data_IF_907201683895
#
_entry.id   IF_907201683895
#
_cell.length_a   1.000
_cell.length_b   1.000
_cell.length_c   1.000
_cell.angle_alpha   90.00
_cell.angle_beta   90.00
_cell.angle_gamma   90.00
#
_symmetry.space_group_name_H-M   'P 1'
#
loop_
_entity.id
_entity.type
_entity.pdbx_description
1 polymer ?
#
# COMPACT_ATOMS: atom_id res chain seq x y z
N UNK A 1 16.38 3.97 39.54
CA UNK A 1 17.00 4.67 38.23
C UNK A 1 15.74 3.80 37.10
N UNK A 2 15.68 2.64 37.36
CA UNK A 2 14.88 1.49 36.76
C UNK A 2 13.36 1.59 35.85
N UNK A 3 13.13 2.39 37.42
CA UNK A 3 11.52 2.49 37.03
C UNK A 3 11.21 3.29 36.05
N UNK A 4 11.76 4.68 36.04
CA UNK A 4 11.41 5.76 35.27
C UNK A 4 11.75 5.55 33.88
N UNK A 5 13.11 4.49 33.29
CA UNK A 5 13.46 3.94 31.51
C UNK A 5 11.53 2.97 32.05
N UNK A 6 10.91 2.50 32.77
CA UNK A 6 9.65 1.44 31.81
C UNK A 6 8.98 2.35 32.09
N UNK A 7 8.76 3.59 32.98
CA UNK A 7 7.35 4.41 32.64
C UNK A 7 7.57 5.53 31.60
N UNK A 8 8.52 5.73 31.33
CA UNK A 8 9.40 6.16 30.30
C UNK A 8 8.89 5.38 28.79
N UNK A 9 9.28 4.04 28.99
CA UNK A 9 9.07 3.32 27.85
C UNK A 9 7.37 2.54 27.44
N UNK A 10 6.83 2.85 28.73
CA UNK A 10 5.32 2.94 28.49
C UNK A 10 4.17 3.83 28.20
N UNK A 11 4.64 5.12 28.40
CA UNK A 11 4.23 6.52 27.72
C UNK A 11 4.41 6.95 26.24
N UNK A 12 5.63 6.30 25.56
CA UNK A 12 6.29 6.37 24.83
C UNK A 12 5.18 6.20 23.83
N UNK A 13 4.27 5.21 23.57
CA UNK A 13 3.83 5.27 22.10
C UNK A 13 2.43 6.32 22.26
N UNK A 14 1.89 6.85 23.37
CA UNK A 14 0.82 7.89 23.39
C UNK A 14 1.54 9.03 23.42
N UNK A 15 3.03 9.62 23.36
CA UNK A 15 3.49 10.34 22.76
C UNK A 15 3.51 10.53 21.52
N UNK A 16 4.10 9.13 21.00
CA UNK A 16 4.00 9.43 19.28
C UNK A 16 2.25 9.64 18.58
N UNK A 17 1.33 8.76 19.44
CA UNK A 17 0.08 9.20 19.10
C UNK A 17 -0.19 10.73 19.33
N UNK A 18 -0.12 11.37 20.39
CA UNK A 18 0.03 12.85 20.22
C UNK A 18 0.44 13.50 19.25
N UNK A 19 2.07 13.47 19.32
CA UNK A 19 2.62 13.81 18.29
C UNK A 19 2.08 14.07 17.00
N UNK A 20 1.88 12.71 16.33
CA UNK A 20 0.98 11.84 14.97
C UNK A 20 -0.30 12.92 15.01
N UNK A 21 -1.33 12.85 16.06
CA UNK A 21 -2.43 13.70 15.73
C UNK A 21 -2.17 15.41 15.46
N UNK A 22 -1.41 15.69 16.63
CA UNK A 22 -0.99 16.97 16.55
C UNK A 22 -0.58 17.66 15.26
N UNK A 23 0.43 16.71 14.82
CA UNK A 23 0.85 17.12 13.37
C UNK A 23 -0.06 16.94 12.48
N UNK A 24 -0.94 16.13 12.08
CA UNK A 24 -2.19 15.72 11.33
C UNK A 24 -3.13 17.41 11.22
N UNK A 25 -3.70 17.29 12.51
CA UNK A 25 -4.47 18.54 12.74
C UNK A 25 -3.78 20.31 12.50
N UNK A 26 -2.68 20.24 12.70
CA UNK A 26 -1.79 21.87 12.03
C UNK A 26 -1.78 21.70 10.52
N UNK A 27 -1.67 20.18 9.92
CA UNK A 27 -1.20 20.14 8.81
C UNK A 27 -3.00 20.43 8.03
N UNK A 28 -4.03 20.49 8.73
CA UNK A 28 -5.68 20.43 7.69
C UNK A 28 -5.61 22.11 8.49
N UNK A 29 -5.38 22.13 9.59
CA UNK A 29 -5.90 23.68 10.25
C UNK A 29 -5.59 24.60 9.47
N UNK A 30 -3.83 25.02 9.31
CA UNK A 30 -2.97 25.99 9.14
C UNK A 30 -3.14 26.70 7.33
N UNK A 31 -3.71 25.55 7.19
CA UNK A 31 -3.95 25.88 5.18
C UNK A 31 -5.09 26.71 5.13
N UNK A 32 -5.94 25.87 5.91
CA UNK A 32 -7.54 26.43 6.06
C UNK A 32 -7.49 28.07 6.56
N UNK A 33 -6.90 28.19 7.62
CA UNK A 33 -6.58 28.98 8.51
C UNK A 33 -6.10 30.27 7.45
N UNK A 34 -4.81 30.08 7.33
CA UNK A 34 -4.18 31.02 6.39
C UNK A 34 -4.46 31.42 4.72
N UNK A 35 -5.26 30.44 4.41
CA UNK A 35 -5.63 30.51 2.69
C UNK A 35 -4.82 30.54 2.36
N UNK A 36 -3.68 29.23 2.19
CA UNK A 36 -2.84 28.43 1.86
C UNK A 36 -3.13 27.56 0.55
N UNK A 37 -2.98 28.28 -0.74
CA UNK A 37 -2.85 26.92 -1.60
C UNK A 37 -2.02 25.67 -1.98
N UNK A 38 -2.48 24.77 -0.99
CA UNK A 38 -1.06 24.03 -0.60
C UNK A 38 -1.26 22.57 -2.23
N UNK A 39 -1.90 23.01 -3.36
CA UNK A 39 -2.20 22.34 -4.34
C UNK A 39 -2.96 20.85 -4.26
N UNK A 40 -3.78 20.94 -3.22
CA UNK A 40 -4.74 19.64 -2.52
C UNK A 40 -5.61 19.13 -3.22
N UNK A 41 -6.61 17.88 -3.27
CA UNK A 41 -8.02 17.80 -3.24
C UNK A 41 -8.60 18.46 -1.79
N UNK A 42 -9.92 18.03 -1.17
CA UNK A 42 -10.86 18.42 -0.58
C UNK A 42 -10.50 18.43 0.79
N UNK A 43 -9.25 17.16 1.05
CA UNK A 43 -9.10 16.87 2.22
C UNK A 43 -7.28 16.61 2.46
N UNK A 44 -7.19 18.08 2.62
CA UNK A 44 -4.96 18.03 3.31
C UNK A 44 -5.16 17.25 4.74
N UNK A 45 -4.68 16.86 4.66
CA UNK A 45 -2.94 16.23 3.80
C UNK A 45 -3.11 15.71 2.89
N UNK A 46 -4.06 14.96 2.76
CA UNK A 46 -3.96 13.75 1.85
C UNK A 46 -4.92 14.45 0.53
N UNK A 47 -4.08 13.82 -0.82
CA UNK A 47 -4.44 13.89 -2.02
C UNK A 47 -5.71 13.30 -2.55
N UNK A 48 -6.53 13.20 -1.76
CA UNK A 48 -8.22 12.52 -1.92
C UNK A 48 -9.29 13.94 -1.50
N UNK A 49 -10.24 13.12 -1.80
CA UNK A 49 -11.97 13.88 -1.78
C UNK A 49 -12.53 12.83 -0.70
N UNK A 50 -13.25 13.66 -0.06
CA UNK A 50 -14.07 13.31 0.91
C UNK A 50 -15.21 12.05 0.53
N UNK A 51 -15.22 10.91 0.28
CA UNK A 51 -16.02 9.90 -0.52
C UNK A 51 -16.54 9.00 0.80
N UNK A 52 -17.24 8.85 1.36
CA UNK A 52 -17.29 7.44 2.67
C UNK A 52 -18.14 6.21 1.57
N UNK A 53 -17.86 4.99 1.51
CA UNK A 53 -17.94 4.32 0.70
C UNK A 53 -18.50 3.04 1.66
N UNK A 54 -19.43 2.41 1.27
CA UNK A 54 -20.23 0.71 1.69
C UNK A 54 -20.54 0.63 0.61
N UNK A 55 -20.05 -0.81 0.91
CA UNK A 55 -19.97 -1.82 -0.67
C UNK A 55 -19.83 -3.60 -0.22
N UNK A 56 -20.02 -4.34 -1.16
CA UNK A 56 -19.83 -5.96 -1.09
C UNK A 56 -18.83 -6.28 -0.42
N UNK A 57 -17.38 -5.97 -0.05
CA UNK A 57 -16.70 -5.97 0.88
C UNK A 57 -16.34 -5.77 2.17
N UNK A 58 -17.47 -4.60 2.53
CA UNK A 58 -17.31 -4.01 3.80
C UNK A 58 -17.52 -5.01 4.67
N UNK A 59 -19.20 -6.07 4.85
CA UNK A 59 -19.14 -7.25 5.90
C UNK A 59 -17.65 -7.72 5.76
N UNK A 60 -16.66 -8.26 4.80
CA UNK A 60 -15.72 -8.90 4.89
C UNK A 60 -14.69 -8.41 5.54
N UNK A 61 -14.54 -7.07 5.39
CA UNK A 61 -13.69 -5.78 6.00
C UNK A 61 -13.89 -5.88 7.98
N UNK A 62 -15.00 -5.32 7.85
CA UNK A 62 -15.58 -5.68 9.08
C UNK A 62 -15.05 -7.02 10.24
N UNK A 63 -15.55 -8.27 8.93
CA UNK A 63 -15.05 -9.56 9.74
C UNK A 63 -13.49 -9.60 10.41
N UNK A 64 -12.96 -9.65 9.07
CA UNK A 64 -11.18 -9.30 9.24
C UNK A 64 -10.75 -8.79 10.21
N UNK A 65 -11.26 -7.37 10.55
CA UNK A 65 -10.49 -6.65 11.47
C UNK A 65 -11.15 -7.24 12.49
N UNK A 66 -12.77 -7.44 12.96
CA UNK A 66 -12.70 -7.99 14.65
C UNK A 66 -11.99 -9.19 14.44
N UNK A 67 -11.89 -10.67 13.66
CA UNK A 67 -10.90 -11.52 13.89
C UNK A 67 -9.51 -11.08 14.26
N UNK A 68 -9.03 -10.31 13.30
CA UNK A 68 -7.61 -9.88 13.67
C UNK A 68 -7.41 -8.89 15.10
N UNK A 69 -8.24 -8.21 15.33
CA UNK A 69 -8.17 -7.52 16.69
C UNK A 69 -8.32 -8.21 18.10
N UNK A 70 -9.22 -9.84 17.96
CA UNK A 70 -9.18 -10.20 19.11
C UNK A 70 -8.58 -11.64 18.81
N UNK A 71 -7.72 -12.20 18.11
CA UNK A 71 -7.08 -13.30 17.59
C UNK A 71 -5.16 -12.31 16.71
N UNK A 72 -5.22 -11.88 16.37
CA UNK A 72 -3.63 -11.51 15.96
C UNK A 72 -2.62 -11.44 16.42
N UNK A 73 -2.91 -10.81 18.01
CA UNK A 73 -1.74 -10.77 19.06
C UNK A 73 -1.29 -11.86 19.47
N UNK A 74 -2.51 -13.07 19.67
CA UNK A 74 -1.96 -13.96 20.30
C UNK A 74 -1.54 -15.09 19.67
N UNK A 75 -2.36 -14.86 18.50
CA UNK A 75 -1.70 -15.44 16.90
C UNK A 75 -0.28 -15.36 16.96
N UNK A 76 0.39 -14.27 16.79
CA UNK A 76 1.64 -13.82 16.57
C UNK A 76 2.62 -14.42 17.39
N UNK A 77 2.15 -14.38 18.92
CA UNK A 77 3.15 -14.94 20.05
C UNK A 77 3.26 -16.34 19.99
N UNK A 78 2.20 -17.03 19.97
CA UNK A 78 2.24 -18.65 20.07
C UNK A 78 2.22 -19.02 18.53
N UNK A 79 2.12 -19.16 17.57
CA UNK A 79 2.65 -19.97 16.54
C UNK A 79 3.73 -20.21 15.90
N UNK A 80 4.57 -21.22 15.77
CA UNK A 80 5.57 -21.60 14.94
C UNK A 80 5.83 -20.42 13.92
N UNK A 81 6.55 -20.17 13.67
CA UNK A 81 6.99 -18.99 12.94
C UNK A 81 6.86 -19.59 10.98
N UNK A 82 6.90 -20.40 10.95
CA UNK A 82 6.48 -21.27 9.49
C UNK A 82 5.07 -20.53 9.05
N UNK A 83 4.03 -21.05 10.27
CA UNK A 83 2.63 -20.39 10.22
C UNK A 83 2.16 -19.28 10.07
N UNK A 84 3.22 -18.00 11.27
CA UNK A 84 2.91 -17.43 11.75
C UNK A 84 3.36 -16.12 10.21
N UNK A 85 4.21 -16.63 9.16
CA UNK A 85 4.23 -16.17 7.92
C UNK A 85 2.99 -16.61 6.88
N UNK A 86 2.57 -17.74 7.37
CA UNK A 86 1.91 -17.80 5.65
C UNK A 86 0.18 -17.37 6.67
N UNK A 87 0.35 -17.48 8.06
CA UNK A 87 -1.04 -16.33 8.52
C UNK A 87 -1.04 -14.74 8.31
N UNK A 88 -0.10 -14.57 8.23
CA UNK A 88 0.41 -13.11 7.87
C UNK A 88 0.02 -12.72 6.51
N UNK A 89 0.38 -13.63 5.30
CA UNK A 89 0.03 -13.54 4.08
C UNK A 89 -1.26 -13.93 4.09
N UNK A 90 -1.95 -15.16 4.63
CA UNK A 90 -3.24 -14.87 4.16
C UNK A 90 -4.18 -13.65 4.87
N UNK A 91 -3.95 -13.37 5.55
CA UNK A 91 -4.49 -12.33 6.49
C UNK A 91 -4.57 -10.70 5.71
N UNK A 92 -2.96 -10.70 5.24
CA UNK A 92 -2.98 -9.39 4.77
C UNK A 92 -3.38 -9.70 2.82
N UNK A 93 -3.93 -10.55 2.36
CA UNK A 93 -4.72 -11.36 0.80
C UNK A 93 -6.39 -10.83 1.89
N UNK A 94 -6.63 -11.47 2.61
CA UNK A 94 -7.79 -11.06 2.83
C UNK A 94 -8.00 -9.57 3.25
N UNK A 95 -7.73 -8.77 4.10
CA UNK A 95 -7.76 -7.77 4.17
C UNK A 95 -7.57 -6.73 3.14
N UNK A 96 -6.56 -6.96 2.30
CA UNK A 96 -6.78 -6.24 0.77
C UNK A 96 -7.55 -6.35 0.29
N UNK A 97 -8.02 -7.47 0.13
CA UNK A 97 -9.27 -7.88 -1.35
C UNK A 97 -10.56 -7.36 0.00
N UNK A 98 -10.72 -7.68 1.29
CA UNK A 98 -11.62 -6.85 1.38
C UNK A 98 -12.03 -5.34 1.42
N UNK A 99 -10.70 -5.26 1.89
CA UNK A 99 -10.79 -3.08 1.36
C UNK A 99 -11.38 -2.69 0.01
N UNK A 100 -10.76 -3.73 -1.05
CA UNK A 100 -10.65 -3.11 -2.62
C UNK A 100 -11.99 -3.30 -2.56
N UNK A 101 -12.85 -4.73 -2.28
CA UNK A 101 -13.96 -5.22 -3.01
C UNK A 101 -15.34 -4.52 -2.48
N UNK A 102 -14.86 -3.31 -1.45
CA UNK A 102 -15.73 -2.23 -1.14
C UNK A 102 -16.39 -1.63 -2.00
N UNK A 103 -15.70 -1.38 -3.38
CA UNK A 103 -16.18 -0.99 -4.54
C UNK A 103 -16.34 -1.97 -5.20
N UNK A 104 -16.72 -2.89 -5.00
CA UNK A 104 -17.35 -4.35 -5.76
C UNK A 104 -16.05 -4.57 -6.41
N UNK A 105 -16.07 -6.00 -7.08
CA UNK A 105 -14.61 -6.36 -8.55
C UNK A 105 -14.18 -5.61 -9.39
N UNK A 106 -14.58 -4.16 -9.25
CA UNK A 106 -13.87 -3.58 -9.82
C UNK A 106 -12.82 -2.73 -9.19
N UNK A 107 -12.90 -2.41 -7.52
CA UNK A 107 -12.22 -1.63 -7.21
C UNK A 107 -10.84 -3.12 -6.65
N UNK A 108 -11.11 -3.90 -7.46
CA UNK A 108 -9.52 -5.05 -7.71
C UNK A 108 -9.28 -4.42 -9.41
N UNK A 109 -9.27 -3.92 -9.77
CA UNK A 109 -8.67 -3.33 -10.99
C UNK A 109 -9.09 -2.03 -12.04
N UNK A 110 -9.79 -1.24 -11.27
CA UNK A 110 -10.65 -0.11 -12.16
C UNK A 110 -9.35 0.70 -11.92
N UNK A 111 -8.58 1.30 -10.57
CA UNK A 111 -7.89 1.82 -10.67
C UNK A 111 -6.19 1.69 -11.67
N UNK A 112 -6.11 0.66 -12.10
CA UNK A 112 -4.62 0.16 -13.25
C UNK A 112 -5.07 0.47 -14.29
N UNK A 113 -6.58 0.91 -14.83
CA UNK A 113 -7.06 1.35 -15.99
C UNK A 113 -6.91 2.91 -16.27
N UNK A 114 -6.52 3.77 -14.96
CA UNK A 114 -6.69 5.12 -14.70
C UNK A 114 -5.75 6.02 -15.84
N UNK A 115 -5.37 7.00 -16.56
CA UNK A 115 -4.60 7.50 -16.94
C UNK A 115 -3.40 7.53 -16.95
N UNK A 116 -2.93 7.46 -16.08
CA UNK A 116 -2.02 7.73 -14.95
C UNK A 116 -1.04 6.35 -14.74
N UNK A 117 -1.93 5.51 -15.03
CA UNK A 117 -1.12 4.23 -14.57
C UNK A 117 -0.22 3.45 -15.19
N UNK A 118 0.52 2.59 -15.07
CA UNK A 118 1.10 1.60 -15.99
C UNK A 118 0.66 1.20 -16.95
N UNK A 119 -0.46 0.18 -16.67
CA UNK A 119 -1.15 -0.66 -17.59
C UNK A 119 -1.37 -0.23 -18.53
N UNK A 120 -1.93 0.83 -18.69
CA UNK A 120 -2.59 1.59 -20.10
C UNK A 120 -1.31 1.27 -21.14
N UNK A 121 -0.60 2.16 -20.91
CA UNK A 121 0.94 2.19 -21.54
C UNK A 121 1.73 1.00 -21.94
N UNK A 122 1.44 -0.17 -20.85
CA UNK A 122 2.16 -1.35 -21.04
C UNK A 122 1.15 -2.35 -22.45
N UNK A 123 -0.02 -1.83 -22.52
CA UNK A 123 -0.64 -2.24 -23.45
C UNK A 123 -0.22 -1.99 -24.44
N UNK A 124 0.16 -0.63 -24.81
CA UNK A 124 0.64 -0.03 -26.11
C UNK A 124 1.66 -0.05 -26.73
N UNK A 125 2.61 -0.81 -25.69
CA UNK A 125 4.54 -1.14 -25.87
C UNK A 125 3.91 -2.50 -27.07
N UNK A 126 5.05 -2.02 -28.04
CA UNK A 126 5.14 -3.62 -28.84
C UNK A 126 6.80 -3.86 -29.18
N UNK A 127 7.77 -2.90 -29.06
CA UNK A 127 9.04 -2.98 -28.54
C UNK A 127 9.44 -2.85 -27.32
N UNK A 128 10.18 -3.46 -26.42
CA UNK A 128 11.08 -3.36 -25.87
C UNK A 128 12.03 -2.85 -25.61
N UNK A 129 12.67 -3.06 -26.46
CA UNK A 129 14.01 -2.07 -26.80
C UNK A 129 13.95 -0.44 -27.16
N UNK A 130 13.10 -0.71 -28.17
CA UNK A 130 12.91 1.30 -28.69
C UNK A 130 12.49 1.82 -27.57
N UNK A 131 11.47 1.19 -26.45
CA UNK A 131 10.83 1.62 -25.30
C UNK A 131 12.53 2.59 -24.05
N UNK A 132 13.11 1.09 -24.46
CA UNK A 132 14.03 1.46 -23.19
C UNK A 132 15.43 2.66 -23.58
N UNK A 133 15.36 2.67 -25.02
CA UNK A 133 16.04 3.50 -25.70
C UNK A 133 15.52 4.85 -25.07
N UNK A 134 14.27 5.41 -25.48
CA UNK A 134 13.35 6.39 -25.55
C UNK A 134 12.93 7.00 -24.22
N UNK A 135 12.99 6.05 -22.96
CA UNK A 135 12.48 5.98 -21.89
C UNK A 135 13.02 7.38 -21.09
N UNK A 136 14.17 7.68 -21.21
CA UNK A 136 14.82 8.77 -20.74
C UNK A 136 14.27 9.98 -21.63
N UNK A 137 14.22 9.81 -22.58
CA UNK A 137 13.86 11.06 -23.81
C UNK A 137 12.87 11.77 -23.65
N UNK A 138 11.71 11.07 -22.97
CA UNK A 138 10.16 11.08 -22.70
C UNK A 138 9.44 11.29 -21.80
N UNK A 139 10.94 11.54 -20.18
CA UNK A 139 10.45 11.87 -19.16
C UNK A 139 9.91 13.57 -18.68
N UNK A 140 10.58 14.33 -19.52
CA UNK A 140 9.74 15.76 -19.94
C UNK A 140 8.82 15.99 -19.70
N UNK A 141 7.72 17.03 -19.30
CA UNK A 141 6.96 16.98 -20.02
C UNK A 141 6.72 17.53 -21.00
N UNK A 142 7.75 18.83 -21.36
CA UNK A 142 7.67 19.05 -22.91
C UNK A 142 8.31 18.31 -23.66
N UNK A 143 8.50 17.29 -23.36
CA UNK A 143 9.22 15.54 -24.74
C UNK A 143 7.78 15.85 -25.66
N UNK A 144 8.18 15.58 -26.81
CA UNK A 144 6.95 15.21 -27.57
C UNK A 144 6.64 13.55 -27.30
N UNK A 145 5.49 13.14 -26.95
CA UNK A 145 4.98 12.36 -26.47
C UNK A 145 5.28 11.77 -25.32
N UNK A 146 5.54 12.49 -24.07
CA UNK A 146 6.35 12.67 -23.10
C UNK A 146 5.24 11.14 -21.91
N UNK A 147 5.91 10.31 -21.29
CA UNK A 147 5.51 9.04 -20.51
C UNK A 147 4.08 10.35 -19.15
N UNK A 148 3.14 9.08 -19.37
CA UNK A 148 2.34 9.60 -18.29
C UNK A 148 3.32 10.04 -17.02
N UNK A 149 2.67 10.62 -16.11
CA UNK A 149 3.48 10.80 -14.95
C UNK A 149 3.74 10.04 -14.00
N UNK A 150 3.01 9.12 -13.07
CA UNK A 150 3.67 7.57 -12.86
C UNK A 150 4.70 6.73 -13.93
N UNK A 151 4.54 6.50 -15.12
CA UNK A 151 5.85 6.16 -15.98
C UNK A 151 6.78 7.03 -15.98
N UNK A 152 6.59 8.16 -15.74
CA UNK A 152 7.89 8.93 -15.76
C UNK A 152 8.13 8.65 -14.55
N UNK A 153 7.96 9.18 -13.51
CA UNK A 153 8.49 9.37 -11.74
C UNK A 153 8.83 7.88 -11.53
N UNK A 154 9.13 7.03 -12.50
CA UNK A 154 10.07 5.32 -11.99
C UNK A 154 11.09 4.75 -12.85
N UNK A 155 11.92 3.99 -12.45
CA UNK A 155 12.62 3.58 -13.27
C UNK A 155 12.00 2.68 -13.83
N UNK A 156 12.50 2.17 -15.73
CA UNK A 156 11.61 1.63 -16.54
C UNK A 156 11.20 0.15 -15.97
N UNK A 157 12.10 -0.15 -14.71
CA UNK A 157 11.71 -1.67 -14.68
C UNK A 157 9.57 -1.77 -13.97
N UNK A 158 9.47 -0.64 -13.51
CA UNK A 158 7.96 -0.88 -12.86
C UNK A 158 6.75 -0.74 -14.22
N UNK A 159 7.71 -0.09 -15.52
CA UNK A 159 6.33 -0.34 -16.60
C UNK A 159 6.79 -2.00 -17.21
N UNK A 160 7.94 -2.65 -16.96
CA UNK A 160 8.51 -3.50 -17.73
C UNK A 160 7.47 -4.64 -16.65
N UNK A 161 7.22 -4.57 -15.37
CA UNK A 161 6.47 -5.66 -14.61
C UNK A 161 4.86 -5.40 -15.30
N UNK A 162 4.22 -4.27 -15.86
CA UNK A 162 2.92 -4.71 -16.46
C UNK A 162 3.33 -4.79 -17.93
N UNK A 163 4.17 -4.93 -18.67
CA UNK A 163 4.14 -5.29 -19.99
C UNK A 163 4.37 -6.46 -19.77
N UNK A 164 5.18 -7.32 -18.96
CA UNK A 164 5.38 -8.76 -18.80
C UNK A 164 3.99 -9.05 -18.53
N UNK A 165 3.05 -8.45 -17.36
CA UNK A 165 1.46 -9.35 -17.43
C UNK A 165 0.92 -9.34 -18.72
N UNK A 166 0.60 -8.14 -19.55
CA UNK A 166 0.14 -8.22 -20.69
C UNK A 166 0.56 -9.25 -21.67
N UNK A 167 2.35 -9.76 -21.42
CA UNK A 167 2.64 -10.60 -22.11
C UNK A 167 2.00 -12.05 -21.97
N UNK A 168 1.77 -12.11 -21.10
CA UNK A 168 1.44 -13.47 -20.25
C UNK A 168 -0.14 -13.10 -19.69
N UNK A 169 -0.94 -12.42 -20.69
CA UNK A 169 -2.42 -12.98 -20.73
C UNK A 169 -3.01 -12.19 -19.69
N UNK A 170 -2.23 -11.24 -18.44
CA UNK A 170 -2.47 -10.81 -17.16
C UNK A 170 -2.91 -9.36 -17.56
N UNK A 171 -3.15 -8.78 -18.87
CA UNK A 171 -3.44 -7.56 -19.04
C UNK A 171 -4.45 -6.77 -18.74
N UNK A 172 -5.76 -7.68 -18.12
CA UNK A 172 -6.87 -6.69 -18.28
C UNK A 172 -6.37 -6.07 -16.53
N UNK A 173 -7.30 -5.10 -15.81
CA UNK A 173 -6.91 -4.04 -14.91
C UNK A 173 -7.80 -5.34 -14.10
N UNK A 174 -8.31 -6.27 -13.73
CA UNK A 174 -9.13 -7.53 -12.83
C UNK A 174 -7.91 -8.46 -12.38
N UNK A 175 -7.31 -8.79 -13.53
CA UNK A 175 -6.11 -10.02 -13.36
C UNK A 175 -4.55 -9.23 -13.19
N UNK A 176 -4.53 -7.95 -13.69
CA UNK A 176 -3.23 -7.13 -12.96
C UNK A 176 -3.71 -6.91 -11.48
N UNK A 177 -4.76 -6.32 -11.18
CA UNK A 177 -5.09 -5.95 -9.53
C UNK A 177 -4.98 -7.16 -8.92
N UNK A 178 -5.18 -8.70 -9.33
CA UNK A 178 -5.10 -9.34 -7.99
C UNK A 178 -3.73 -10.19 -7.74
N UNK A 179 -2.50 -9.98 -9.18
CA UNK A 179 -1.57 -9.71 -9.53
C UNK A 179 -0.98 -9.02 -8.18
N UNK A 180 -1.27 -7.56 -8.43
CA UNK A 180 -0.66 -6.69 -7.59
C UNK A 180 -0.67 -6.95 -6.16
N UNK A 181 -1.80 -6.85 -6.10
CA UNK A 181 -2.47 -7.48 -4.34
C UNK A 181 -1.66 -8.75 -3.71
N UNK A 182 -1.73 -9.47 -4.70
CA UNK A 182 -0.78 -10.78 -4.44
C UNK A 182 0.59 -10.56 -3.81
N UNK A 183 1.30 -9.63 -4.94
CA UNK A 183 2.92 -9.00 -4.33
C UNK A 183 2.81 -8.38 -3.20
N UNK A 184 1.95 -7.68 -3.48
CA UNK A 184 1.37 -6.40 -2.28
C UNK A 184 1.60 -6.98 -1.31
N UNK A 185 1.02 -8.30 -1.05
CA UNK A 185 0.49 -9.36 0.76
C UNK A 185 1.65 -9.67 0.90
N UNK A 186 2.51 -9.57 0.03
CA UNK A 186 4.02 -10.22 0.69
C UNK A 186 4.80 -9.33 1.29
N UNK A 187 4.31 -7.69 1.45
CA UNK A 187 5.22 -6.65 2.71
C UNK A 187 5.52 -7.62 3.98
N UNK A 188 4.28 -7.81 4.53
CA UNK A 188 4.32 -7.94 6.23
C UNK A 188 5.08 -8.99 6.08
N UNK A 189 5.15 -10.30 5.19
CA UNK A 189 6.09 -11.36 5.46
C UNK A 189 7.91 -11.20 4.99
N UNK A 190 7.79 -10.08 4.06
CA UNK A 190 9.21 -9.87 3.89
C UNK A 190 9.83 -8.95 5.11
N UNK A 191 8.86 -7.87 5.63
CA UNK A 191 9.42 -7.49 7.17
C UNK A 191 10.12 -7.83 8.47
N UNK A 192 8.63 -8.87 8.30
CA UNK A 192 8.90 -9.92 9.30
C UNK A 192 10.10 -11.25 9.24
N UNK A 193 10.50 -11.27 8.08
CA UNK A 193 12.11 -12.81 7.61
C UNK A 193 12.70 -11.35 7.90
N UNK A 194 12.76 -9.56 7.22
CA UNK A 194 14.12 -8.57 7.87
C UNK A 194 14.48 -8.96 8.72
N UNK A 195 13.23 -8.44 9.83
CA UNK A 195 13.31 -8.07 11.32
C UNK A 195 14.01 -9.66 12.15
N UNK A 196 13.74 -10.70 11.78
CA UNK A 196 13.97 -11.88 12.20
C UNK A 196 15.16 -11.72 11.74
N UNK A 197 15.81 -11.56 10.87
CA UNK A 197 17.36 -11.79 10.13
C UNK A 197 18.15 -10.84 10.60
N UNK A 198 17.60 -9.71 11.31
CA UNK A 198 18.30 -8.75 12.28
C UNK A 198 18.65 -9.09 13.71
N UNK A 199 17.97 -9.75 13.88
CA UNK A 199 18.13 -10.94 15.24
C UNK A 199 17.02 -10.27 16.11
N UNK A 200 16.20 -9.94 15.79
CA UNK A 200 15.04 -9.63 16.84
C UNK A 200 13.44 -10.47 16.55
N UNK A 201 13.19 -11.53 16.75
CA UNK A 201 12.05 -12.15 16.66
C UNK A 201 10.69 -11.86 16.77
N UNK A 202 10.96 -11.67 18.35
CA UNK A 202 10.38 -10.77 19.09
C UNK A 202 9.42 -9.64 18.92
N UNK A 203 10.54 -8.42 18.09
CA UNK A 203 9.88 -7.47 17.46
C UNK A 203 9.19 -7.68 16.26
N UNK A 204 9.43 -8.76 15.83
CA UNK A 204 8.51 -8.90 14.16
C UNK A 204 7.05 -9.32 14.83
N UNK A 205 7.54 -10.45 15.42
CA UNK A 205 5.60 -10.85 16.09
C UNK A 205 5.24 -9.89 17.06
N UNK A 206 5.31 -8.54 17.64
CA UNK A 206 5.05 -7.65 18.15
C UNK A 206 4.64 -6.86 17.02
N UNK A 207 5.04 -6.33 15.76
CA UNK A 207 4.85 -5.99 14.56
C UNK A 207 3.74 -6.49 13.80
N UNK A 208 3.91 -7.89 13.71
CA UNK A 208 2.89 -8.70 12.23
C UNK A 208 1.18 -7.85 12.47
N UNK A 209 0.82 -7.83 13.23
CA UNK A 209 -0.48 -7.38 13.33
C UNK A 209 -1.36 -5.74 13.00
N UNK A 210 0.32 -5.18 12.87
CA UNK A 210 -0.30 -3.64 12.45
C UNK A 210 0.49 -3.83 10.96
N UNK A 211 1.27 -4.66 10.57
CA UNK A 211 1.93 -4.88 9.49
C UNK A 211 0.73 -5.49 8.42
N UNK A 212 -0.05 -6.15 8.67
CA UNK A 212 -1.19 -6.81 8.16
C UNK A 212 -2.66 -6.26 8.39
N UNK A 213 -2.82 -5.50 8.77
CA UNK A 213 -4.34 -4.65 9.39
C UNK A 213 -4.07 -3.36 9.35
N UNK A 214 -3.00 -2.64 9.52
CA UNK A 214 -2.57 -1.60 9.67
C UNK A 214 -3.26 -0.83 8.45
N UNK A 215 -3.79 0.44 8.77
CA UNK A 215 -4.52 1.62 7.75
C UNK A 215 -3.46 1.89 6.52
N UNK A 216 -2.01 1.54 6.06
CA UNK A 216 -1.41 1.63 5.15
C UNK A 216 -1.98 0.71 3.51
N UNK A 217 -3.18 -0.90 4.47
CA UNK A 217 -3.47 -1.53 3.76
C UNK A 217 -4.13 -0.57 2.37
N UNK A 218 -4.76 0.49 2.72
CA UNK A 218 -5.93 1.50 1.42
C UNK A 218 -4.50 1.84 0.61
N UNK A 219 -3.67 2.22 0.74
CA UNK A 219 -2.67 2.57 -0.02
C UNK A 219 -1.97 1.22 -0.63
N UNK A 220 -1.80 0.25 -0.57
CA UNK A 220 -0.93 -1.25 -0.85
C UNK A 220 -1.87 -1.73 -1.75
N UNK A 221 -3.57 -1.47 -1.83
CA UNK A 221 -4.58 -2.35 -2.26
C UNK A 221 -4.83 -1.99 -3.70
N UNK A 222 -4.19 -2.61 -4.94
CA UNK A 222 -4.50 -2.43 -6.33
C UNK A 222 -3.13 -1.23 -6.63
N UNK A 223 -2.01 -1.16 -5.92
CA UNK A 223 -1.36 -0.10 -6.19
C UNK A 223 -0.15 -0.73 -6.68
N UNK A 224 0.41 -0.44 -7.93
CA UNK A 224 1.46 -0.48 -8.67
C UNK A 224 2.78 0.00 -7.56
N UNK A 225 3.05 0.84 -7.05
CA UNK A 225 4.19 1.52 -5.77
C UNK A 225 4.07 0.23 -4.75
N UNK A 226 3.28 -0.54 -4.18
CA UNK A 226 3.01 -1.53 -3.46
C UNK A 226 3.91 -2.91 -4.16
N UNK A 227 4.04 -2.58 -5.22
CA UNK A 227 4.96 -4.31 -5.80
C UNK A 227 6.23 -3.49 -5.93
N UNK A 228 6.22 -2.46 -5.82
CA UNK A 228 8.23 -2.27 -5.69
C UNK A 228 8.50 -2.16 -4.22
N UNK A 229 7.33 -1.91 -3.46
CA UNK A 229 8.08 -1.87 -1.63
C UNK A 229 7.76 -4.16 -1.32
N UNK A 230 7.36 -4.40 -1.75
CA UNK A 230 7.52 -5.85 -1.67
C UNK A 230 8.50 -7.01 -1.62
#
# INVERSE_FOLDING_TARGET
>A
MVSWARQLGARAPWWGLLVAVTLMAVAMVLPAALGWDVHLLEVPPLHADWQPRVGPGTPAAVLVGITGLLGATCAAQKWPWGRLLLGSFVLSVAWLASLATVDGWAGIGHVLNTTNEYLNTARSVTDISATLHEYVDRIPIDSPHNWPVHVAGHPPGALLFFILLVQLGLGSGLAAGWVVLLVASTTPVAVLVTVRRLGTEEAARRAAPFLVLGPAAIWLAVSADAVFGA
#
